data_IF_138984569532
#
_entry.id   IF_138984569532
#
_cell.length_a   1.000
_cell.length_b   1.000
_cell.length_c   1.000
_cell.angle_alpha   90.00
_cell.angle_beta   90.00
_cell.angle_gamma   90.00
#
_symmetry.space_group_name_H-M   'P 1'
#
loop_
_entity.id
_entity.type
_entity.pdbx_description
1 polymer ?
#
# COMPACT_ATOMS: atom_id res chain seq x y z
N UNK A 1 9.38 -16.07 29.36
CA UNK A 1 8.86 -15.82 28.33
C UNK A 1 8.28 -16.35 27.10
N UNK A 2 9.22 -17.36 26.46
CA UNK A 2 8.25 -18.40 25.60
C UNK A 2 7.03 -18.70 25.73
N UNK A 3 6.98 -19.29 26.66
CA UNK A 3 5.10 -19.56 27.33
C UNK A 3 4.39 -18.76 27.00
N UNK A 4 3.96 -17.63 27.37
CA UNK A 4 3.27 -16.51 27.33
C UNK A 4 3.11 -16.28 25.37
N UNK A 5 4.03 -15.98 24.45
CA UNK A 5 4.31 -15.63 23.36
C UNK A 5 3.45 -17.01 22.96
N UNK A 6 3.57 -18.29 22.75
CA UNK A 6 3.27 -19.49 22.53
C UNK A 6 1.68 -19.12 22.55
N UNK A 7 0.99 -18.87 23.70
CA UNK A 7 0.02 -18.73 24.39
C UNK A 7 -0.67 -17.59 23.37
N UNK A 8 -0.21 -16.74 23.55
CA UNK A 8 -0.82 -15.28 22.50
C UNK A 8 -0.80 -15.59 21.01
N UNK A 9 -0.32 -16.50 20.60
CA UNK A 9 -0.55 -16.93 19.26
C UNK A 9 -1.44 -17.87 19.21
N UNK A 10 -2.11 -18.86 19.83
CA UNK A 10 -2.45 -19.58 20.20
C UNK A 10 -4.37 -18.95 20.22
N UNK A 11 -4.14 -18.46 20.37
CA UNK A 11 -5.47 -17.49 20.87
C UNK A 11 -5.88 -16.67 19.23
N UNK A 12 -4.94 -16.35 18.61
CA UNK A 12 -5.26 -15.36 17.27
C UNK A 12 -5.57 -16.59 16.53
N UNK A 13 -4.61 -17.56 16.78
CA UNK A 13 -4.95 -18.54 15.47
C UNK A 13 -6.42 -19.26 15.82
N UNK A 14 -6.65 -19.45 17.03
CA UNK A 14 -8.18 -19.91 17.41
C UNK A 14 -9.14 -18.62 16.61
N UNK A 15 -8.88 -17.89 17.10
CA UNK A 15 -9.80 -16.36 16.59
C UNK A 15 -10.17 -16.43 15.44
N UNK A 16 -9.10 -17.29 14.12
CA UNK A 16 -9.41 -16.94 12.64
C UNK A 16 -10.00 -18.12 12.16
N UNK A 17 -9.87 -19.39 13.00
CA UNK A 17 -11.05 -20.53 12.81
C UNK A 17 -12.49 -20.25 12.76
N UNK A 18 -12.54 -19.24 13.91
CA UNK A 18 -14.52 -19.05 13.69
C UNK A 18 -14.40 -17.64 12.53
N UNK A 19 -13.41 -16.77 12.08
CA UNK A 19 -13.45 -15.34 11.56
C UNK A 19 -13.49 -16.14 10.18
N UNK A 20 -12.76 -17.16 9.55
CA UNK A 20 -11.69 -17.49 8.31
C UNK A 20 -13.11 -17.83 7.43
N UNK A 21 -14.50 -17.98 7.28
CA UNK A 21 -15.41 -17.56 6.54
C UNK A 21 -15.58 -15.79 5.64
N UNK A 22 -15.43 -14.86 7.02
CA UNK A 22 -15.77 -13.59 7.08
C UNK A 22 -14.47 -12.89 6.29
N UNK A 23 -13.18 -14.13 6.96
CA UNK A 23 -12.24 -13.49 6.04
C UNK A 23 -12.13 -13.92 4.36
N UNK A 24 -12.61 -14.52 4.29
CA UNK A 24 -12.70 -15.35 2.79
C UNK A 24 -13.96 -14.52 1.66
N UNK A 25 -14.98 -14.23 2.47
CA UNK A 25 -15.55 -13.23 1.51
C UNK A 25 -15.04 -11.64 1.46
N UNK A 26 -14.61 -11.27 2.19
CA UNK A 26 -13.39 -10.02 2.06
C UNK A 26 -12.39 -10.00 0.85
N UNK A 27 -12.03 -11.34 0.68
CA UNK A 27 -10.57 -11.82 0.24
C UNK A 27 -11.33 -11.10 -1.72
N UNK A 28 -10.58 -11.04 -2.73
CA UNK A 28 -10.43 -10.84 -4.03
C UNK A 28 -10.98 -12.25 -4.55
N UNK A 29 -11.60 -12.34 -5.58
CA UNK A 29 -11.41 -14.04 -6.54
C UNK A 29 -10.10 -14.47 -6.47
N UNK A 30 -9.92 -15.68 -6.42
CA UNK A 30 -8.39 -16.13 -6.45
C UNK A 30 -7.14 -15.94 -5.48
N UNK A 31 -7.75 -15.61 -4.40
CA UNK A 31 -7.32 -15.55 -3.37
C UNK A 31 -6.99 -16.79 -2.62
N UNK A 32 -6.07 -17.33 -1.57
CA UNK A 32 -5.87 -18.33 -0.89
C UNK A 32 -5.99 -17.69 0.48
N UNK A 33 -7.24 -18.21 0.94
CA UNK A 33 -7.62 -17.71 2.72
C UNK A 33 -6.09 -18.36 3.88
N UNK A 34 -6.26 -19.70 3.26
CA UNK A 34 -5.21 -19.96 3.92
C UNK A 34 -3.73 -19.66 4.34
N UNK A 35 -3.36 -19.06 3.10
CA UNK A 35 -2.12 -18.44 2.80
C UNK A 35 -2.26 -17.15 3.56
N UNK A 36 -3.41 -16.34 3.59
CA UNK A 36 -3.65 -14.82 3.93
C UNK A 36 -3.39 -15.38 5.52
N UNK A 37 -4.23 -16.19 6.12
CA UNK A 37 -4.21 -16.41 7.74
C UNK A 37 -2.40 -17.14 8.21
N UNK A 38 -2.12 -17.53 7.13
CA UNK A 38 -0.74 -18.13 7.37
C UNK A 38 -0.21 -17.12 7.69
N UNK A 39 -0.02 -16.31 6.56
CA UNK A 39 1.14 -14.59 6.40
C UNK A 39 1.04 -13.79 7.73
N UNK A 40 -0.28 -13.86 8.14
CA UNK A 40 -1.04 -12.74 9.22
C UNK A 40 -0.40 -13.61 10.44
N UNK A 41 0.11 -15.08 10.84
CA UNK A 41 0.26 -15.18 11.86
C UNK A 41 1.66 -15.28 12.03
N UNK A 42 2.39 -15.38 10.71
CA UNK A 42 3.70 -15.32 10.61
C UNK A 42 4.35 -14.04 11.00
N UNK A 43 3.11 -12.63 10.48
CA UNK A 43 3.64 -11.31 11.14
C UNK A 43 3.39 -11.25 12.88
N UNK A 44 2.50 -11.58 13.40
CA UNK A 44 1.88 -11.97 14.66
C UNK A 44 3.17 -12.39 15.41
N UNK A 45 3.81 -13.70 14.65
CA UNK A 45 4.57 -14.16 15.50
C UNK A 45 5.83 -13.19 15.80
N UNK A 46 6.23 -12.59 14.65
CA UNK A 46 7.45 -11.62 14.52
C UNK A 46 7.47 -10.62 15.15
N UNK A 47 6.06 -9.96 15.88
CA UNK A 47 6.05 -8.87 16.35
C UNK A 47 5.61 -9.27 17.66
N UNK A 48 6.41 -8.82 19.18
CA UNK A 48 6.34 -9.20 20.39
C UNK A 48 4.61 -8.21 20.46
N UNK A 49 5.06 -6.69 19.75
CA UNK A 49 3.93 -5.76 20.60
C UNK A 49 2.59 -6.30 19.43
N UNK A 50 2.52 -7.06 18.50
CA UNK A 50 1.02 -7.46 17.68
C UNK A 50 0.65 -8.80 18.78
N UNK A 51 2.00 -9.58 19.07
CA UNK A 51 0.93 -10.54 20.25
C UNK A 51 0.85 -10.01 21.48
N UNK A 52 0.72 -8.41 21.94
CA UNK A 52 0.01 -7.88 23.06
C UNK A 52 -1.42 -7.43 22.63
N UNK A 53 -1.71 -6.94 21.47
CA UNK A 53 -3.10 -6.58 20.43
C UNK A 53 -4.18 -7.58 20.96
N UNK A 54 -5.52 -7.13 21.27
CA UNK A 54 -6.51 -7.99 21.35
C UNK A 54 -6.41 -8.44 19.91
N UNK A 55 -7.54 -10.26 20.05
CA UNK A 55 -7.29 -10.63 18.77
C UNK A 55 -8.53 -10.21 18.22
N UNK A 56 -9.68 -9.34 18.21
CA UNK A 56 -10.61 -8.69 18.17
C UNK A 56 -10.36 -7.62 16.44
N UNK A 57 -9.15 -6.82 17.70
CA UNK A 57 -8.25 -5.54 16.72
C UNK A 57 -7.66 -6.76 15.56
N UNK A 58 -6.78 -7.46 15.73
CA UNK A 58 -5.67 -8.07 14.69
C UNK A 58 -6.94 -8.92 13.75
N UNK A 59 -7.81 -9.32 14.20
CA UNK A 59 -8.67 -9.34 12.88
C UNK A 59 -9.12 -8.65 11.96
N UNK A 60 -9.82 -7.51 12.93
CA UNK A 60 -10.70 -6.72 12.05
C UNK A 60 -9.68 -6.10 11.15
N UNK A 61 -8.07 -5.95 11.12
CA UNK A 61 -7.19 -5.46 11.01
C UNK A 61 -6.80 -5.94 9.61
N UNK A 62 -6.59 -7.24 9.86
CA UNK A 62 -6.53 -8.24 9.04
C UNK A 62 -7.61 -8.34 7.80
N UNK A 63 -8.66 -8.17 8.25
CA UNK A 63 -10.35 -7.89 7.41
C UNK A 63 -10.02 -6.94 6.29
N UNK A 64 -9.62 -5.58 7.02
CA UNK A 64 -9.66 -4.27 6.33
C UNK A 64 -8.73 -4.74 5.52
N UNK A 65 -7.26 -5.03 5.74
CA UNK A 65 -6.51 -5.57 4.53
C UNK A 65 -6.59 -5.97 3.23
N UNK A 66 -7.53 -7.72 3.25
CA UNK A 66 -8.41 -8.16 2.88
C UNK A 66 -9.48 -7.68 1.81
N UNK A 67 -10.43 -6.54 2.37
CA UNK A 67 -11.23 -6.13 1.74
C UNK A 67 -10.37 -5.67 0.42
N UNK A 68 -9.35 -4.78 0.63
CA UNK A 68 -8.56 -3.86 -0.70
C UNK A 68 -7.65 -4.91 -1.13
N UNK A 69 -7.44 -6.59 -1.02
CA UNK A 69 -7.01 -6.84 -1.79
C UNK A 69 -5.01 -7.05 -1.11
N UNK A 70 -5.10 -6.51 -0.56
CA UNK A 70 -3.44 -6.32 0.27
C UNK A 70 -3.19 -7.66 1.16
N UNK A 71 -2.62 -8.31 0.28
CA UNK A 71 -1.86 -8.97 1.69
C UNK A 71 -1.39 -8.93 2.37
N UNK A 72 -1.47 -9.12 3.90
CA UNK A 72 -0.15 -8.58 5.04
C UNK A 72 1.05 -9.73 5.01
N UNK A 73 1.75 -9.64 4.33
CA UNK A 73 3.24 -10.37 4.29
C UNK A 73 4.60 -8.94 4.21
N UNK A 74 5.77 -9.47 3.79
CA UNK A 74 6.76 -9.09 4.07
C UNK A 74 7.14 -7.94 2.94
N UNK A 75 5.94 -8.02 1.95
CA UNK A 75 5.98 -7.25 0.61
C UNK A 75 5.85 -5.77 0.91
N UNK A 76 5.31 -5.31 2.11
CA UNK A 76 5.11 -4.00 2.47
C UNK A 76 3.56 -3.35 1.65
N UNK A 77 3.02 -4.62 1.15
CA UNK A 77 1.08 -4.00 0.36
C UNK A 77 0.59 -3.28 1.74
N UNK A 78 0.63 -4.23 3.16
CA UNK A 78 -0.78 -3.63 4.26
C UNK A 78 0.70 -4.13 5.21
N UNK A 79 0.56 -3.65 6.80
CA UNK A 79 0.75 -3.51 7.71
C UNK A 79 0.09 -4.05 8.79
N UNK A 80 0.13 -4.34 9.41
CA UNK A 80 -0.59 -4.37 10.86
C UNK A 80 0.37 -3.80 12.26
N UNK A 81 -0.31 -2.52 12.70
CA UNK A 81 0.49 -1.40 13.25
C UNK A 81 -0.09 -1.92 14.89
N UNK A 82 0.42 -2.14 15.75
CA UNK A 82 0.18 -2.11 17.35
C UNK A 82 0.22 -0.68 17.74
N UNK A 83 -1.06 -0.54 18.16
CA UNK A 83 -1.11 0.83 19.20
C UNK A 83 -1.76 0.68 20.21
N UNK A 84 -0.84 0.53 21.43
CA UNK A 84 -1.28 0.17 22.67
C UNK A 84 -1.10 -1.64 22.65
N UNK A 85 -2.41 -2.12 23.16
CA UNK A 85 -3.33 -3.57 23.16
C UNK A 85 -3.94 -3.56 22.07
N UNK A 86 -4.26 -2.89 20.99
CA UNK A 86 -4.63 -2.56 19.76
C UNK A 86 -4.48 -2.66 18.40
N UNK A 87 -4.15 -3.61 17.37
CA UNK A 87 -3.84 -3.40 16.06
C UNK A 87 -4.65 -2.96 15.25
N UNK A 88 -4.27 -1.96 14.27
CA UNK A 88 -4.41 -1.29 12.82
C UNK A 88 -3.85 -1.55 11.91
N UNK A 89 -5.01 -1.35 10.80
CA UNK A 89 -4.37 -1.77 9.42
C UNK A 89 -4.00 -0.67 8.65
N UNK A 90 -2.79 -0.38 8.13
CA UNK A 90 -1.90 0.89 7.55
C UNK A 90 -1.81 0.53 5.99
N UNK A 91 -2.12 1.01 5.18
CA UNK A 91 -1.55 0.28 3.47
C UNK A 91 -0.20 0.85 3.54
N UNK A 92 0.78 0.18 3.42
CA UNK A 92 2.06 0.25 2.88
C UNK A 92 2.19 1.05 1.70
N UNK A 93 3.09 2.06 1.16
CA UNK A 93 3.62 2.90 0.40
C UNK A 93 3.69 2.06 -1.44
N UNK A 94 4.07 0.63 -1.13
CA UNK A 94 3.88 -0.09 -2.80
C UNK A 94 2.66 -0.41 -2.49
N UNK A 95 1.58 -0.75 -1.41
CA UNK A 95 0.17 -1.35 -1.62
C UNK A 95 -0.66 -0.02 -2.28
N UNK A 96 -0.16 1.48 -1.94
CA UNK A 96 -0.81 2.80 -2.40
C UNK A 96 -0.68 2.75 -4.02
N UNK A 97 0.19 2.31 -4.56
CA UNK A 97 1.18 2.19 -5.71
C UNK A 97 -0.05 0.91 -6.45
N UNK A 98 0.22 -0.06 -5.52
CA UNK A 98 -0.78 -1.25 -6.32
C UNK A 98 -1.81 -0.85 -6.33
N UNK A 99 -2.84 -0.06 -5.40
CA UNK A 99 -3.80 0.44 -5.82
C UNK A 99 -4.43 1.20 -6.76
N UNK A 100 -3.70 1.96 -7.16
CA UNK A 100 -3.03 3.19 -7.59
C UNK A 100 -3.00 2.35 -8.96
N UNK A 101 -2.42 1.15 -9.20
CA UNK A 101 -2.84 0.95 -10.66
C UNK A 101 -3.42 -0.08 -11.02
N UNK A 102 -4.07 -0.69 -9.99
CA UNK A 102 -5.50 -1.42 -10.19
C UNK A 102 -6.37 -0.56 -10.85
N UNK A 103 -6.61 0.67 -10.63
CA UNK A 103 -7.48 1.28 -11.19
C UNK A 103 -7.18 1.72 -12.36
N UNK A 104 -8.22 1.26 -13.56
CA UNK A 104 -8.29 1.59 -15.06
C UNK A 104 -8.15 2.87 -15.11
N UNK A 105 -8.22 4.06 -13.99
CA UNK A 105 -7.71 5.38 -13.90
C UNK A 105 -6.43 5.78 -14.41
N UNK A 106 -5.46 5.17 -14.24
CA UNK A 106 -4.39 5.53 -14.27
C UNK A 106 -3.03 4.99 -15.43
N UNK A 107 -2.94 5.36 -16.25
CA UNK A 107 -1.80 4.26 -16.87
C UNK A 107 -0.35 4.73 -16.59
N UNK A 108 0.18 6.24 -16.16
CA UNK A 108 1.30 6.23 -15.39
C UNK A 108 1.61 7.79 -14.91
N UNK A 109 2.60 7.66 -14.46
CA UNK A 109 2.16 8.96 -13.07
C UNK A 109 3.87 9.06 -13.92
N UNK A 110 4.30 10.58 -14.33
CA UNK A 110 5.82 10.49 -14.98
C UNK A 110 6.19 11.97 -14.17
N UNK A 111 7.35 12.07 -13.26
CA UNK A 111 7.64 12.73 -12.33
C UNK A 111 9.20 12.95 -13.23
N UNK A 112 9.50 14.60 -13.25
CA UNK A 112 10.57 15.16 -13.86
C UNK A 112 10.64 16.60 -13.40
N UNK A 113 11.90 16.90 -12.99
CA UNK A 113 12.99 18.31 -12.77
C UNK A 113 14.10 18.84 -14.05
N UNK A 114 12.98 20.10 -13.90
CA UNK A 114 13.88 21.10 -14.31
C UNK A 114 15.17 22.32 -14.36
N UNK A 115 16.22 22.09 -15.27
CA UNK A 115 17.24 22.60 -14.45
C UNK A 115 17.26 24.22 -15.38
N UNK A 116 18.11 25.16 -14.82
CA UNK A 116 18.34 26.27 -15.67
C UNK A 116 18.45 26.35 -16.96
N UNK A 117 19.40 25.19 -17.27
CA UNK A 117 19.54 25.36 -18.84
C UNK A 117 18.45 24.11 -19.91
N UNK A 118 17.62 23.68 -19.28
CA UNK A 118 16.97 22.35 -20.12
C UNK A 118 15.67 23.86 -20.73
N UNK A 119 15.11 23.49 -22.03
CA UNK A 119 14.05 24.20 -22.26
C UNK A 119 12.53 23.57 -21.63
N UNK A 120 12.14 24.66 -21.14
CA UNK A 120 11.03 24.56 -20.13
C UNK A 120 9.70 25.53 -20.64
N UNK A 121 8.36 25.08 -20.60
CA UNK A 121 7.52 26.35 -21.22
C UNK A 121 6.24 25.34 -20.55
N UNK A 122 5.33 25.95 -19.88
CA UNK A 122 4.11 25.90 -19.49
C UNK A 122 3.47 26.90 -19.19
N UNK A 123 1.93 26.26 -19.77
CA UNK A 123 0.94 27.39 -20.34
C UNK A 123 0.21 27.49 -18.90
N UNK A 124 -0.57 28.07 -18.42
CA UNK A 124 -1.57 27.77 -17.32
C UNK A 124 -3.20 28.24 -18.27
N UNK A 125 -4.54 27.77 -17.67
CA UNK A 125 -5.44 28.59 -18.15
C UNK A 125 -6.36 27.07 -18.85
N UNK A 126 -6.62 27.82 -19.96
CA UNK A 126 -8.54 26.56 -20.39
C UNK A 126 -7.79 25.42 -20.97
N UNK A 127 -6.58 25.35 -21.62
CA UNK A 127 -5.72 24.46 -22.00
C UNK A 127 -4.07 24.31 -21.51
N UNK A 128 -4.16 23.85 -20.46
CA UNK A 128 -2.69 23.73 -19.72
C UNK A 128 -1.66 22.77 -20.69
N UNK A 129 -0.93 23.21 -20.59
CA UNK A 129 0.51 22.64 -21.46
C UNK A 129 1.87 22.58 -20.62
N UNK A 130 2.58 21.23 -20.29
CA UNK A 130 3.94 21.36 -20.37
C UNK A 130 4.57 20.85 -21.78
N UNK A 131 5.93 21.65 -21.99
CA UNK A 131 7.05 21.28 -22.59
C UNK A 131 8.37 21.16 -22.20
N UNK A 132 8.73 20.21 -21.98
CA UNK A 132 10.32 20.13 -21.33
C UNK A 132 11.56 19.33 -22.11
N UNK A 133 12.39 20.03 -22.66
CA UNK A 133 13.47 19.24 -23.22
C UNK A 133 15.30 19.72 -22.92
N UNK A 134 15.18 18.40 -21.84
CA UNK A 134 16.77 18.60 -21.16
C UNK A 134 17.64 18.63 -22.57
N UNK A 135 18.33 19.73 -21.83
CA UNK A 135 19.54 19.65 -22.42
C UNK A 135 20.95 18.71 -22.27
N UNK A 136 21.56 18.93 -23.53
CA UNK A 136 22.73 17.14 -23.21
C UNK A 136 24.16 18.30 -22.55
N UNK A 137 24.03 17.53 -21.77
CA UNK A 137 25.45 17.81 -20.84
C UNK A 137 25.13 18.82 -19.46
N UNK A 138 25.97 19.31 -19.16
CA UNK A 138 25.66 19.64 -17.68
C UNK A 138 24.56 20.84 -17.96
N UNK A 139 23.59 20.71 -17.06
CA UNK A 139 22.27 21.12 -16.75
C UNK A 139 21.94 22.39 -16.05
N UNK A 140 22.96 22.43 -14.84
CA UNK A 140 23.01 23.74 -14.42
C UNK A 140 22.24 23.07 -12.74
N UNK A 141 21.41 24.24 -12.12
CA UNK A 141 20.73 24.39 -10.91
C UNK A 141 19.42 23.93 -11.42
N UNK A 142 18.69 23.05 -10.20
CA UNK A 142 17.32 22.86 -9.98
C UNK A 142 16.41 24.22 -10.17
N UNK A 143 15.34 24.76 -11.11
CA UNK A 143 14.46 25.70 -11.53
C UNK A 143 13.17 24.88 -11.19
N UNK A 144 12.71 23.78 -11.48
CA UNK A 144 10.87 23.87 -11.39
C UNK A 144 11.55 22.04 -10.99
N UNK A 145 10.12 21.39 -10.85
CA UNK A 145 9.70 20.27 -10.77
C UNK A 145 7.99 19.98 -11.16
N UNK A 146 7.51 19.13 -12.46
CA UNK A 146 6.59 19.04 -12.66
C UNK A 146 6.03 17.15 -12.43
N UNK A 147 4.71 16.50 -12.32
CA UNK A 147 4.62 15.47 -12.67
C UNK A 147 3.39 15.38 -13.66
N UNK A 148 2.90 14.27 -14.51
CA UNK A 148 1.80 14.32 -15.59
C UNK A 148 1.66 12.54 -14.92
N UNK A 149 0.01 13.04 -14.52
CA UNK A 149 -0.71 11.92 -14.98
C UNK A 149 -1.54 11.31 -15.92
N UNK A 150 -0.89 10.02 -16.58
CA UNK A 150 -1.71 10.02 -17.67
C UNK A 150 -2.59 9.10 -17.02
N UNK A 151 -3.57 9.25 -17.31
CA UNK A 151 -5.05 8.39 -17.15
C UNK A 151 -5.38 7.50 -18.28
N UNK A 152 -6.19 6.68 -17.80
CA UNK A 152 -5.97 5.51 -18.92
C UNK A 152 -6.88 5.35 -20.38
N UNK A 153 -7.92 6.36 -19.95
CA UNK A 153 -8.59 6.71 -20.88
C UNK A 153 -8.78 7.62 -21.75
N UNK A 154 -7.33 7.81 -22.13
CA UNK A 154 -6.63 9.41 -22.73
C UNK A 154 -7.19 10.75 -22.51
N UNK A 155 -7.94 10.49 -20.86
CA UNK A 155 -8.43 12.40 -20.45
C UNK A 155 -6.80 12.61 -19.74
N UNK A 156 -5.41 12.90 -20.25
CA UNK A 156 -4.37 13.61 -19.50
C UNK A 156 -5.46 14.61 -18.57
N UNK A 157 -5.04 14.54 -16.97
CA UNK A 157 -5.56 15.44 -16.47
C UNK A 157 -4.32 16.06 -15.84
N UNK A 158 -3.39 16.94 -16.52
CA UNK A 158 -2.65 17.86 -15.89
C UNK A 158 -2.53 19.23 -14.69
#
# INVERSE_FOLDING_TARGET
MQVQQKQALKRVENAFISFRDKLKSALPQGYDVDREISSILATVASSTALQRCTPESILMAAYNAATLGLPVNSLGLAYLVPYGNEAKFQIGYQGQLHLMYQTEFVGSVDAEVVYEKDYFEFTLGSKPTIEHKPCKGERGKITHAYAIAHLANGLSKQ
#
